data_IF_478901829917
#
_entry.id   IF_478901829917
#
_cell.length_a   1.000
_cell.length_b   1.000
_cell.length_c   1.000
_cell.angle_alpha   90.00
_cell.angle_beta   90.00
_cell.angle_gamma   90.00
#
_symmetry.space_group_name_H-M   'P 1'
#
loop_
_entity.id
_entity.type
_entity.pdbx_description
1 polymer ?
#
# COMPACT_ATOMS: atom_id res chain seq x y z
N UNK A 1 14.57 6.73 5.01
CA UNK A 1 13.56 7.37 5.06
C UNK A 1 12.50 5.72 4.45
N UNK A 2 12.18 5.84 3.57
CA UNK A 2 11.64 4.49 3.12
C UNK A 2 12.62 3.61 1.94
N UNK A 3 12.46 2.04 2.10
CA UNK A 3 13.68 1.40 1.45
C UNK A 3 12.66 0.81 0.45
N UNK A 4 13.48 0.82 -0.33
CA UNK A 4 12.73 0.59 -1.40
C UNK A 4 13.51 -0.78 -2.29
N UNK A 5 12.60 -1.61 -3.05
CA UNK A 5 13.22 -2.45 -4.27
C UNK A 5 14.47 -2.04 -5.89
N UNK A 6 14.47 -3.13 -6.24
CA UNK A 6 15.51 -3.53 -6.91
C UNK A 6 15.34 -1.95 -8.14
N UNK A 7 14.37 -1.90 -8.40
CA UNK A 7 13.54 -0.92 -9.24
C UNK A 7 13.14 0.46 -8.66
N UNK A 8 14.04 0.45 -7.80
CA UNK A 8 13.80 1.78 -7.01
C UNK A 8 12.58 2.57 -6.43
N UNK A 9 10.94 1.26 -6.31
CA UNK A 9 10.12 1.83 -6.02
C UNK A 9 9.79 1.43 -4.58
N UNK A 10 8.78 2.39 -3.89
CA UNK A 10 8.69 2.00 -2.28
C UNK A 10 8.69 0.84 -2.37
N UNK A 11 9.08 -0.37 -1.07
CA UNK A 11 9.13 -1.32 -0.56
C UNK A 11 8.03 -1.91 0.28
N UNK A 12 6.51 -2.64 -0.70
CA UNK A 12 5.27 -2.63 0.36
C UNK A 12 4.98 -3.65 0.07
N UNK A 13 4.41 -4.42 0.34
CA UNK A 13 3.67 -6.02 0.19
C UNK A 13 2.27 -5.30 -0.17
N UNK A 14 1.81 -6.71 -1.33
CA UNK A 14 -0.13 -6.59 -1.16
C UNK A 14 -0.18 -7.86 -0.38
N UNK A 15 0.09 -8.85 0.28
CA UNK A 15 -0.42 -9.44 1.28
C UNK A 15 -1.47 -8.87 2.38
N UNK A 16 -1.87 -9.82 2.88
CA UNK A 16 -2.90 -9.60 3.85
C UNK A 16 -2.00 -8.58 4.92
N UNK A 17 -2.61 -7.77 5.55
CA UNK A 17 -1.65 -6.46 6.64
C UNK A 17 -0.58 -5.77 5.38
N UNK A 18 -0.93 -5.59 3.90
CA UNK A 18 0.00 -4.84 3.09
C UNK A 18 0.05 -3.84 3.05
N UNK A 19 0.92 -3.06 2.41
CA UNK A 19 1.15 -1.60 1.72
C UNK A 19 1.88 -1.02 2.51
N UNK A 20 2.21 -1.70 3.90
CA UNK A 20 2.90 -0.70 4.72
C UNK A 20 4.68 -0.93 4.41
N UNK A 21 5.03 -0.07 4.35
CA UNK A 21 6.65 0.45 4.39
C UNK A 21 7.38 0.14 5.74
N UNK A 22 8.85 0.12 5.91
CA UNK A 22 9.61 -0.67 6.74
C UNK A 22 9.31 0.72 7.91
N UNK A 23 8.79 1.79 7.38
CA UNK A 23 8.49 2.74 8.36
C UNK A 23 7.26 2.99 8.74
N UNK A 24 7.08 2.68 10.16
CA UNK A 24 5.92 2.22 11.09
C UNK A 24 5.07 3.47 10.46
N UNK A 25 3.73 3.49 10.54
CA UNK A 25 2.53 4.35 9.94
C UNK A 25 2.50 4.82 8.68
N UNK A 26 3.56 4.47 7.54
CA UNK A 26 3.96 5.07 6.64
C UNK A 26 3.32 3.88 5.53
N UNK A 27 2.47 4.24 4.73
CA UNK A 27 2.18 3.27 3.54
C UNK A 27 2.23 3.79 2.00
N UNK A 28 2.32 2.90 1.65
CA UNK A 28 2.49 3.32 -0.08
C UNK A 28 1.95 2.07 -0.94
N UNK A 29 1.27 2.80 -2.32
CA UNK A 29 0.16 2.05 -3.05
C UNK A 29 0.30 3.13 -4.29
N UNK A 30 -0.18 1.97 -5.82
CA UNK A 30 -0.32 2.70 -6.77
C UNK A 30 1.61 2.99 -7.63
N UNK A 31 1.58 3.70 -8.60
CA UNK A 31 2.81 3.69 -9.03
C UNK A 31 4.28 3.85 -8.29
N UNK A 32 3.81 4.79 -7.29
CA UNK A 32 5.32 4.34 -6.32
C UNK A 32 5.82 3.11 -6.06
N UNK A 33 4.95 2.19 -5.70
CA UNK A 33 5.14 0.50 -5.22
C UNK A 33 5.03 0.06 -6.35
N UNK A 34 4.62 0.27 -7.45
CA UNK A 34 4.26 -0.84 -8.57
C UNK A 34 5.47 -0.67 -9.77
N UNK A 35 5.72 0.93 -9.93
CA UNK A 35 6.33 1.33 -11.03
C UNK A 35 5.04 1.87 -11.72
N UNK A 36 5.65 2.55 -13.04
CA UNK A 36 4.38 2.75 -13.83
C UNK A 36 3.66 1.84 -14.38
N UNK A 37 1.61 2.50 -14.46
CA UNK A 37 0.97 1.35 -14.44
C UNK A 37 -0.17 2.04 -14.70
N UNK A 38 -1.20 1.22 -15.20
CA UNK A 38 -2.62 1.93 -15.54
C UNK A 38 -3.16 2.50 -14.50
N UNK A 39 -3.92 3.61 -14.61
CA UNK A 39 -4.85 4.05 -13.62
C UNK A 39 -5.55 3.07 -12.72
N UNK A 40 -6.36 2.80 -13.50
CA UNK A 40 -6.79 1.40 -12.45
C UNK A 40 -6.26 0.88 -12.02
N UNK A 41 -5.01 0.43 -11.85
CA UNK A 41 -4.51 -0.14 -10.49
C UNK A 41 -4.17 0.67 -9.63
N UNK A 42 -4.11 1.82 -9.82
CA UNK A 42 -3.83 3.20 -8.84
C UNK A 42 -5.12 3.17 -8.22
N UNK A 43 -6.55 3.41 -8.50
CA UNK A 43 -7.34 2.59 -7.67
C UNK A 43 -7.58 1.38 -7.15
N UNK A 44 -7.78 1.13 -7.53
CA UNK A 44 -7.65 -0.59 -7.04
C UNK A 44 -6.28 -0.95 -5.87
N UNK A 45 -5.08 -0.24 -5.79
CA UNK A 45 -4.40 -0.37 -4.70
C UNK A 45 -4.92 0.78 -3.65
N UNK A 46 -5.41 1.72 -4.29
CA UNK A 46 -5.20 3.23 -3.27
C UNK A 46 -7.04 2.72 -2.16
N UNK A 47 -7.77 1.40 -3.01
CA UNK A 47 -8.92 1.47 -1.99
C UNK A 47 -7.95 0.15 -1.19
N UNK A 48 -7.30 -0.64 -1.44
CA UNK A 48 -6.46 -2.07 -0.16
C UNK A 48 -5.82 -1.04 0.16
N UNK A 49 -4.77 -0.16 0.05
CA UNK A 49 -4.13 0.73 1.04
C UNK A 49 -5.44 1.48 2.03
N UNK A 50 -6.18 2.10 1.69
CA UNK A 50 -7.26 2.45 2.85
C UNK A 50 -7.85 1.71 3.28
N UNK A 51 -8.08 0.51 3.49
CA UNK A 51 -8.21 -0.53 3.98
C UNK A 51 -7.70 -1.15 4.98
N UNK A 52 -6.34 -1.34 4.38
CA UNK A 52 -5.23 -1.96 5.70
C UNK A 52 -4.68 -0.85 6.37
N UNK A 53 -4.93 0.55 6.14
CA UNK A 53 -5.10 1.78 6.90
C UNK A 53 -5.63 1.82 8.42
N UNK A 54 -7.25 1.77 7.54
CA UNK A 54 -8.00 1.50 8.58
C UNK A 54 -8.48 0.51 9.74
N UNK A 55 -7.67 -0.81 9.19
CA UNK A 55 -7.90 -2.04 9.92
C UNK A 55 -6.60 -1.40 11.12
N UNK A 56 -5.69 -0.91 10.40
CA UNK A 56 -4.42 -0.63 11.16
C UNK A 56 -4.97 0.62 12.79
N UNK A 57 -5.56 1.63 12.29
CA UNK A 57 -6.08 2.87 12.72
C UNK A 57 -7.06 1.83 14.08
N UNK A 58 -8.12 1.22 13.42
CA UNK A 58 -9.19 0.88 14.39
C UNK A 58 -8.92 -0.64 14.89
N UNK A 59 -8.16 -1.29 14.48
CA UNK A 59 -8.12 -2.86 14.69
C UNK A 59 -9.35 -3.71 14.10
N UNK A 60 -9.79 -3.77 13.08
CA UNK A 60 -10.75 -3.83 12.31
C UNK A 60 -11.33 -3.18 11.18
N UNK A 61 -11.50 -3.35 10.11
CA UNK A 61 -12.26 -2.30 8.72
C UNK A 61 -13.27 -3.35 8.39
N UNK A 62 -14.43 -2.54 8.25
CA UNK A 62 -16.06 -2.71 7.00
C UNK A 62 -15.64 -2.64 6.00
N UNK A 63 -14.65 -1.82 5.38
CA UNK A 63 -14.05 -1.78 3.68
C UNK A 63 -14.03 -2.98 3.15
N UNK A 64 -14.53 -3.15 1.38
CA UNK A 64 -13.96 -4.10 0.99
C UNK A 64 -13.19 -3.91 0.49
N UNK A 65 -12.53 -5.40 -0.15
CA UNK A 65 -11.84 -5.91 -0.76
C UNK A 65 -11.26 -5.53 -1.89
#
# INVERSE_FOLDING_TARGET
GVEKDARGNAKASTDVGGYRTNVGKVFAAGDVRRGQSLVVWAIREGRQAAREVDAFLMGSTTLPR
#
